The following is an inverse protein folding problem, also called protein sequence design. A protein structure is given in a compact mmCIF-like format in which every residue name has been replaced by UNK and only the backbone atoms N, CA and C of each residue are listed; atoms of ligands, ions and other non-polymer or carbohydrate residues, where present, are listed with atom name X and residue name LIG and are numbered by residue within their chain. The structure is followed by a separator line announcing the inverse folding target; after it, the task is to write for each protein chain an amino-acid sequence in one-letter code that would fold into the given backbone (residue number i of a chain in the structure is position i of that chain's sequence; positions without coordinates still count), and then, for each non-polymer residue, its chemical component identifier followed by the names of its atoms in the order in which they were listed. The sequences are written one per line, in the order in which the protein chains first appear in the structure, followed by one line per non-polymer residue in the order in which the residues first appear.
data_IF_820499310936
#
_entry.id   IF_820499310936
#
_cell.length_a   1.000
_cell.length_b   1.000
_cell.length_c   1.000
_cell.angle_alpha   90.00
_cell.angle_beta   90.00
_cell.angle_gamma   90.00
#
_symmetry.space_group_name_H-M   'P 1'
#
loop_
_entity.id
_entity.type
_entity.pdbx_description
1 polymer ?
#
# COMPACT_ATOMS: atom_id res chain seq x y z
N UNK A 1 31.00 69.25 6.52
CA UNK A 1 30.47 70.46 5.63
C UNK A 1 29.26 70.02 5.52
N UNK A 2 28.90 71.22 5.83
CA UNK A 2 26.81 71.65 5.60
C UNK A 2 26.13 70.76 6.15
N UNK A 3 25.35 70.94 7.16
CA UNK A 3 24.14 72.31 7.75
C UNK A 3 23.00 71.91 7.27
N UNK A 4 21.95 71.12 7.98
CA UNK A 4 20.69 71.54 7.55
C UNK A 4 20.10 72.87 7.75
N UNK A 5 18.70 73.50 7.29
CA UNK A 5 17.68 73.74 8.24
C UNK A 5 16.01 73.18 7.43
N UNK A 6 15.43 73.11 8.53
CA UNK A 6 13.83 73.82 8.38
C UNK A 6 13.22 73.94 7.54
N UNK A 7 12.01 73.67 6.87
CA UNK A 7 10.82 73.64 8.25
C UNK A 7 9.93 74.76 7.79
N UNK A 8 8.54 74.52 7.43
CA UNK A 8 7.24 75.08 8.23
C UNK A 8 6.11 74.62 7.19
N UNK A 9 5.01 74.75 7.79
CA UNK A 9 3.78 74.57 7.66
C UNK A 9 2.90 74.99 6.69
N UNK A 10 1.83 74.73 6.12
CA UNK A 10 0.57 74.93 6.29
C UNK A 10 -0.75 74.06 5.66
N UNK A 11 -1.51 73.62 6.04
CA UNK A 11 -2.93 73.44 6.32
C UNK A 11 -3.50 73.27 4.54
N UNK A 12 -4.64 72.24 5.15
CA UNK A 12 -5.78 72.35 4.17
C UNK A 12 -6.60 71.13 3.09
N UNK A 13 -7.07 70.09 3.16
CA UNK A 13 -7.37 69.40 1.95
C UNK A 13 -8.09 68.41 2.95
N UNK A 14 -9.63 68.70 2.87
CA UNK A 14 -10.58 67.98 3.49
C UNK A 14 -10.67 67.15 2.56
N UNK A 15 -10.98 65.76 2.29
CA UNK A 15 -11.32 64.32 1.78
C UNK A 15 -11.23 63.38 2.56
N UNK A 16 -12.75 63.53 3.04
CA UNK A 16 -13.31 62.08 3.69
C UNK A 16 -13.79 61.45 2.29
N UNK A 17 -13.25 59.86 2.69
CA UNK A 17 -14.12 58.44 2.32
C UNK A 17 -13.58 57.72 2.69
N UNK A 18 -14.36 57.03 3.78
CA UNK A 18 -14.53 55.58 3.92
C UNK A 18 -13.30 54.90 4.27
N UNK A 19 -12.94 54.15 5.42
CA UNK A 19 -12.14 53.28 5.92
C UNK A 19 -12.98 51.84 5.79
N UNK A 20 -11.86 51.10 5.22
CA UNK A 20 -12.09 49.68 5.22
C UNK A 20 -10.85 49.48 6.54
N UNK A 21 -11.47 49.37 7.57
CA UNK A 21 -11.04 48.69 8.96
C UNK A 21 -11.05 46.99 8.05
N UNK A 22 -9.76 46.75 7.94
CA UNK A 22 -8.87 45.45 7.36
C UNK A 22 -8.98 44.59 9.02
N UNK A 23 -9.69 44.25 9.13
CA UNK A 23 -9.61 43.30 10.68
C UNK A 23 -8.84 42.35 9.91
N UNK A 24 -7.66 41.79 10.35
CA UNK A 24 -7.07 41.53 10.60
C UNK A 24 -7.51 39.97 11.97
N UNK A 25 -8.38 38.84 11.26
CA UNK A 25 -8.92 38.39 11.96
C UNK A 25 -7.41 37.46 11.94
N UNK A 26 -6.65 36.68 12.49
CA UNK A 26 -6.04 35.52 12.85
C UNK A 26 -6.91 34.92 12.69
N UNK A 27 -7.23 34.01 11.93
CA UNK A 27 -7.72 32.82 11.64
C UNK A 27 -7.30 31.62 12.20
N UNK A 28 -7.70 31.40 13.58
CA UNK A 28 -7.38 30.32 14.18
C UNK A 28 -7.42 29.03 12.87
N UNK A 29 -6.44 28.62 12.94
CA UNK A 29 -6.32 27.24 11.77
C UNK A 29 -6.41 26.04 12.62
N UNK A 30 -7.94 25.94 13.23
CA UNK A 30 -7.85 25.06 14.19
C UNK A 30 -8.78 23.90 13.78
N UNK A 31 -8.67 22.80 13.14
CA UNK A 31 -10.09 21.82 13.29
C UNK A 31 -10.20 21.24 11.69
N UNK A 32 -9.80 21.29 10.98
CA UNK A 32 -10.40 20.83 9.48
C UNK A 32 -9.63 19.86 9.12
N UNK A 33 -8.47 19.45 9.58
CA UNK A 33 -7.66 17.90 9.01
C UNK A 33 -8.08 16.85 9.64
N UNK A 34 -9.02 16.46 10.70
CA UNK A 34 -9.58 15.61 11.31
C UNK A 34 -10.85 14.83 10.96
N UNK A 35 -11.80 15.97 9.79
CA UNK A 35 -13.50 15.40 9.74
C UNK A 35 -13.55 14.77 8.51
N UNK A 36 -11.98 14.52 7.51
CA UNK A 36 -12.38 14.07 6.71
C UNK A 36 -11.80 12.45 6.46
N UNK A 37 -12.05 11.58 7.51
CA UNK A 37 -11.70 10.07 7.79
C UNK A 37 -12.80 8.77 8.11
N UNK A 38 -13.94 9.73 8.58
CA UNK A 38 -15.03 9.16 9.01
C UNK A 38 -15.90 8.60 8.18
N UNK A 39 -15.95 8.81 7.02
CA UNK A 39 -16.86 8.86 5.86
C UNK A 39 -16.38 7.49 5.21
N UNK A 40 -15.04 7.09 4.77
CA UNK A 40 -14.29 5.87 4.27
C UNK A 40 -14.68 4.28 4.94
N UNK A 41 -15.30 3.57 3.84
CA UNK A 41 -15.37 1.85 3.95
C UNK A 41 -14.14 1.52 4.66
N UNK A 42 -14.31 -0.07 4.99
CA UNK A 42 -13.08 -0.31 5.71
C UNK A 42 -11.78 -0.66 4.61
N UNK A 43 -12.50 -0.95 3.52
CA UNK A 43 -11.37 -1.35 2.34
C UNK A 43 -10.90 -0.10 2.04
N UNK A 44 -11.33 0.87 1.95
CA UNK A 44 -10.43 2.50 2.13
C UNK A 44 -9.49 2.29 2.64
N UNK A 45 -10.10 2.66 3.98
CA UNK A 45 -9.23 2.77 5.51
C UNK A 45 -7.92 1.65 5.39
N UNK A 46 -8.41 0.68 4.86
CA UNK A 46 -6.83 -0.68 4.51
C UNK A 46 -6.23 0.06 3.47
N UNK A 47 -6.17 0.02 2.26
CA UNK A 47 -5.84 0.71 1.33
C UNK A 47 -4.67 2.29 1.72
N UNK A 48 -5.58 3.06 2.62
CA UNK A 48 -4.30 4.26 2.40
C UNK A 48 -4.02 4.19 3.62
N UNK A 49 -4.30 2.84 5.09
CA UNK A 49 -3.18 2.41 5.82
C UNK A 49 -1.99 1.72 4.72
N UNK A 50 -1.85 0.94 3.87
CA UNK A 50 -1.09 0.61 3.25
C UNK A 50 -0.48 1.48 2.59
N UNK A 51 -0.92 2.41 1.71
CA UNK A 51 -0.43 3.24 1.01
C UNK A 51 0.39 4.23 1.75
N UNK A 52 0.44 5.02 3.04
CA UNK A 52 0.56 5.20 4.02
C UNK A 52 2.66 4.76 4.73
N UNK A 53 2.74 3.36 4.39
CA UNK A 53 3.54 2.48 4.65
C UNK A 53 4.79 2.12 3.32
N UNK A 54 4.21 2.56 2.15
CA UNK A 54 4.82 2.88 1.07
C UNK A 54 6.60 3.49 1.11
N UNK A 55 7.44 2.58 0.47
CA UNK A 55 8.28 3.30 0.85
C UNK A 55 9.71 2.76 1.90
N UNK A 56 8.44 2.29 3.13
CA UNK A 56 9.31 1.63 3.93
C UNK A 56 10.34 0.66 3.67
N UNK A 57 11.53 -0.13 3.93
CA UNK A 57 12.55 -0.71 3.40
C UNK A 57 11.75 -2.31 3.93
N UNK A 58 12.25 -2.90 2.89
CA UNK A 58 11.94 -4.36 3.37
C UNK A 58 12.72 -4.92 4.76
N UNK A 59 11.86 -5.44 5.55
CA UNK A 59 12.12 -6.00 6.90
C UNK A 59 12.96 -5.48 7.76
N UNK A 60 12.36 -3.64 8.16
CA UNK A 60 12.54 -2.86 8.47
C UNK A 60 11.67 -2.80 9.35
N UNK A 61 11.56 -2.73 11.23
CA UNK A 61 11.38 -2.14 11.89
C UNK A 61 10.23 -1.04 12.16
N UNK A 62 8.69 -1.39 12.35
CA UNK A 62 8.06 -0.39 12.59
C UNK A 62 7.27 -0.75 14.27
N UNK A 63 6.67 0.64 14.46
CA UNK A 63 5.85 0.75 16.30
C UNK A 63 4.65 1.50 15.14
N UNK A 64 3.66 0.80 15.71
CA UNK A 64 2.41 1.60 15.41
C UNK A 64 1.06 0.96 16.73
N UNK A 65 1.04 1.92 17.15
CA UNK A 65 0.25 2.05 18.67
C UNK A 65 0.54 1.05 19.76
N UNK A 66 1.87 1.38 20.14
CA UNK A 66 2.70 0.65 20.89
C UNK A 66 3.10 -1.18 20.75
N UNK A 67 2.85 -1.15 19.31
CA UNK A 67 2.87 -2.82 19.01
C UNK A 67 4.04 -2.86 17.69
N UNK A 68 5.05 -3.03 18.08
CA UNK A 68 5.89 -3.78 16.98
C UNK A 68 5.68 -4.59 15.94
N UNK A 69 6.30 -4.27 14.40
CA UNK A 69 6.53 -5.31 13.36
C UNK A 69 7.30 -5.10 12.43
N UNK A 70 8.05 -6.21 11.95
CA UNK A 70 9.20 -6.15 11.00
C UNK A 70 8.28 -6.09 9.77
N UNK A 71 8.58 -5.95 8.84
CA UNK A 71 7.92 -5.41 7.77
C UNK A 71 8.47 -6.18 6.23
N UNK A 72 8.31 -7.66 6.64
CA UNK A 72 8.23 -8.65 5.97
C UNK A 72 6.50 -8.49 4.98
N UNK A 73 6.35 -9.45 4.04
CA UNK A 73 5.08 -10.07 3.61
C UNK A 73 3.77 -9.87 4.45
N UNK A 74 3.60 -10.38 5.58
CA UNK A 74 2.64 -10.73 6.75
C UNK A 74 2.72 -9.49 7.87
N UNK A 75 3.96 -9.26 7.78
CA UNK A 75 4.12 -8.43 8.95
C UNK A 75 3.94 -6.88 8.91
N UNK A 76 4.10 -6.30 7.15
CA UNK A 76 3.38 -5.54 6.51
C UNK A 76 1.79 -5.12 6.82
N UNK A 77 0.89 -6.60 6.39
CA UNK A 77 -0.36 -6.94 6.06
C UNK A 77 -1.04 -6.96 7.71
N UNK A 78 -0.10 -7.23 8.70
CA UNK A 78 -0.51 -7.40 9.91
C UNK A 78 -0.53 -6.06 10.58
N UNK A 79 0.23 -5.12 10.21
CA UNK A 79 0.63 -3.52 10.63
C UNK A 79 -0.68 -2.76 9.73
N UNK A 80 -1.23 -3.03 8.58
CA UNK A 80 -2.28 -2.34 7.88
C UNK A 80 -3.53 -2.84 8.57
N UNK A 81 -3.40 -4.01 9.25
CA UNK A 81 -4.74 -4.67 9.91
C UNK A 81 -4.75 -4.12 11.51
N UNK A 82 -3.87 -4.20 11.57
CA UNK A 82 -3.51 -3.66 13.38
C UNK A 82 -4.46 -2.19 13.15
N UNK A 83 -3.60 -0.99 12.54
CA UNK A 83 -3.90 0.29 12.12
C UNK A 83 -5.76 0.52 12.19
N UNK A 84 -5.81 -0.87 11.73
CA UNK A 84 -7.91 -0.91 11.45
C UNK A 84 -8.51 -1.91 12.28
N UNK A 85 -7.78 -2.07 13.36
CA UNK A 85 -8.63 -2.70 15.11
C UNK A 85 -8.47 -4.04 14.87
N UNK A 86 -7.88 -4.87 13.89
CA UNK A 86 -7.88 -6.07 13.74
C UNK A 86 -6.24 -6.76 14.06
N UNK A 87 -5.59 -7.63 15.13
CA UNK A 87 -4.78 -8.34 15.77
C UNK A 87 -4.69 -9.52 14.89
N UNK A 88 -3.78 -9.40 13.67
CA UNK A 88 -3.99 -10.67 12.67
C UNK A 88 -3.23 -11.92 13.29
N UNK A 89 -2.16 -11.52 14.38
CA UNK A 89 -1.57 -12.63 15.04
C UNK A 89 -2.60 -13.82 15.62
N UNK A 90 -3.35 -12.87 16.44
CA UNK A 90 -4.33 -13.90 17.08
C UNK A 90 -5.06 -14.45 16.43
N UNK A 91 -5.54 -14.15 15.52
CA UNK A 91 -6.21 -14.58 14.24
C UNK A 91 -5.57 -15.76 14.32
N UNK A 92 -4.39 -16.17 13.31
CA UNK A 92 -3.72 -16.70 13.13
C UNK A 92 -2.82 -17.77 14.22
N UNK A 93 -2.87 -17.35 15.65
CA UNK A 93 -2.71 -17.82 16.81
C UNK A 93 -2.88 -19.45 16.61
N UNK A 94 -3.67 -20.44 16.20
CA UNK A 94 -4.27 -21.61 16.01
C UNK A 94 -3.48 -22.38 14.90
N UNK A 95 -3.16 -21.79 14.10
CA UNK A 95 -2.28 -22.28 12.51
C UNK A 95 -0.87 -22.03 12.61
N UNK A 96 -0.56 -23.43 11.92
CA UNK A 96 0.77 -23.64 12.03
C UNK A 96 1.86 -23.24 11.00
N UNK A 97 3.15 -23.56 11.09
CA UNK A 97 4.13 -23.30 9.82
C UNK A 97 4.44 -21.20 9.96
N UNK A 98 5.05 -20.59 8.62
CA UNK A 98 5.25 -19.42 8.77
C UNK A 98 4.36 -18.84 8.81
N UNK A 99 4.38 -17.13 8.90
CA UNK A 99 3.14 -16.49 9.10
C UNK A 99 2.39 -16.68 7.70
N UNK A 100 3.29 -16.60 6.45
CA UNK A 100 1.99 -16.49 5.15
C UNK A 100 1.36 -17.59 5.13
N UNK A 101 2.13 -18.49 5.20
CA UNK A 101 1.03 -20.38 5.87
C UNK A 101 0.03 -20.09 6.65
N UNK A 102 0.07 -19.31 7.66
CA UNK A 102 -0.78 -19.16 8.44
C UNK A 102 -1.90 -18.25 8.14
N UNK A 103 -1.73 -17.08 7.33
CA UNK A 103 -2.86 -16.16 7.08
C UNK A 103 -3.32 -16.75 6.13
N UNK A 104 -2.81 -17.88 5.04
CA UNK A 104 -3.42 -18.61 3.96
C UNK A 104 -4.65 -19.51 4.67
N UNK A 105 -4.16 -20.46 5.68
CA UNK A 105 -4.56 -21.40 6.07
C UNK A 105 -6.04 -20.71 6.83
N UNK A 106 -6.18 -19.43 7.87
CA UNK A 106 -6.90 -18.60 8.00
C UNK A 106 -8.32 -18.23 7.38
N UNK A 107 -7.95 -17.96 6.21
CA UNK A 107 -8.58 -17.33 5.11
C UNK A 107 -9.34 -18.48 4.45
N UNK A 108 -8.62 -19.39 4.20
CA UNK A 108 -8.93 -20.91 4.08
C UNK A 108 -10.08 -21.56 4.36
N UNK A 109 -10.05 -21.45 5.81
CA UNK A 109 -10.87 -21.93 7.05
C UNK A 109 -12.26 -20.90 6.87
N UNK A 110 -11.81 -19.57 6.31
CA UNK A 110 -13.29 -18.38 6.50
C UNK A 110 -13.86 -18.67 5.15
N UNK A 111 -13.49 -19.58 4.10
CA UNK A 111 -13.78 -19.69 3.06
C UNK A 111 -13.57 -18.57 2.18
N UNK A 112 -12.55 -17.59 2.19
CA UNK A 112 -12.65 -16.17 2.10
C UNK A 112 -11.54 -16.19 0.30
N UNK A 113 -11.33 -17.32 -0.38
CA UNK A 113 -10.67 -17.02 -1.49
C UNK A 113 -11.87 -17.53 -2.24
N UNK A 114 -12.13 -16.19 -3.62
CA UNK A 114 -13.54 -16.36 -4.04
C UNK A 114 -12.60 -17.05 -5.50
N UNK A 115 -13.98 -17.59 -6.10
CA UNK A 115 -14.42 -17.59 -7.42
C UNK A 115 -15.24 -16.70 -8.43
N UNK A 116 -14.95 -15.25 -7.41
CA UNK A 116 -15.60 -13.53 -8.21
C UNK A 116 -15.07 -13.47 -9.28
N UNK A 117 -15.73 -12.84 -10.43
CA UNK A 117 -14.70 -12.31 -11.60
C UNK A 117 -14.23 -11.21 -11.51
N UNK A 118 -13.50 -10.37 -9.99
CA UNK A 118 -12.50 -10.02 -10.28
C UNK A 118 -12.66 -9.49 -8.75
N UNK A 119 -11.01 -9.14 -8.13
CA UNK A 119 -10.95 -8.68 -7.07
C UNK A 119 -11.22 -7.00 -6.58
N UNK A 120 -11.22 -6.95 -5.22
CA UNK A 120 -11.70 -5.27 -4.77
C UNK A 120 -10.22 -4.98 -4.26
N UNK A 121 -10.51 -3.57 -4.02
CA UNK A 121 -9.41 -2.59 -3.05
C UNK A 121 -9.75 -3.82 -1.82
N UNK A 122 -8.08 -3.52 -1.23
CA UNK A 122 -7.67 -4.12 0.17
C UNK A 122 -8.07 -6.01 0.44
N UNK A 123 -8.61 -6.50 -1.08
CA UNK A 123 -8.20 -7.80 -0.65
C UNK A 123 -6.74 -8.16 -0.75
N UNK A 124 -6.44 -9.87 -0.46
CA UNK A 124 -4.98 -10.12 -0.13
C UNK A 124 -5.11 -11.14 -1.45
N UNK A 125 -3.68 -10.88 -2.05
CA UNK A 125 -3.08 -11.61 -3.19
C UNK A 125 -2.29 -12.57 -2.60
N UNK A 126 -1.87 -13.96 -3.16
CA UNK A 126 -1.04 -14.72 -2.53
C UNK A 126 0.07 -15.47 -3.48
N UNK A 127 1.25 -15.69 -3.66
CA UNK A 127 2.22 -16.02 -4.93
C UNK A 127 3.11 -17.64 -3.83
N UNK A 128 2.81 -18.62 -4.81
CA UNK A 128 3.68 -19.27 -4.83
C UNK A 128 5.27 -19.57 -5.43
N UNK A 129 6.15 -19.79 -4.70
CA UNK A 129 6.99 -20.32 -5.72
C UNK A 129 8.21 -18.85 -6.06
N UNK A 130 7.57 -17.92 -5.23
CA UNK A 130 8.70 -16.94 -5.60
C UNK A 130 10.12 -16.47 -5.03
N UNK A 131 10.71 -17.54 -4.30
CA UNK A 131 12.02 -17.87 -4.12
C UNK A 131 12.00 -19.45 -3.25
N UNK A 132 13.53 -19.58 -3.26
CA UNK A 132 13.71 -20.94 -2.95
C UNK A 132 13.28 -20.98 -1.22
N UNK A 133 12.48 -21.38 -0.95
CA UNK A 133 12.12 -21.37 0.46
C UNK A 133 12.60 -22.30 1.67
N UNK A 134 12.68 -24.00 1.16
CA UNK A 134 13.07 -24.60 1.38
C UNK A 134 14.71 -24.76 1.45
N UNK A 135 15.06 -24.05 0.23
CA UNK A 135 16.38 -24.19 0.39
C UNK A 135 17.12 -25.34 -0.28
N UNK A 136 16.58 -26.20 -1.55
CA UNK A 136 17.16 -27.69 -1.91
C UNK A 136 17.50 -26.99 -3.25
N UNK A 137 17.00 -25.97 -4.05
CA UNK A 137 17.69 -25.72 -5.23
C UNK A 137 16.05 -26.03 -6.36
N UNK A 138 15.31 -26.42 -6.02
CA UNK A 138 14.27 -27.12 -6.51
C UNK A 138 13.96 -25.79 -7.12
N UNK A 139 12.89 -25.33 -8.11
CA UNK A 139 12.31 -24.39 -8.80
C UNK A 139 10.26 -24.95 -8.72
N UNK A 140 10.04 -24.53 -8.00
CA UNK A 140 8.66 -24.55 -8.23
C UNK A 140 7.62 -25.40 -7.23
N UNK A 141 8.56 -25.80 -5.98
CA UNK A 141 8.26 -26.84 -4.64
C UNK A 141 8.00 -26.46 -3.66
N UNK A 142 7.82 -24.87 -3.40
CA UNK A 142 7.89 -24.23 -1.87
C UNK A 142 6.46 -24.02 -1.43
N UNK A 143 5.66 -23.91 -2.34
CA UNK A 143 3.95 -23.52 -2.02
C UNK A 143 3.92 -22.68 -2.28
N UNK A 144 3.09 -21.74 -1.02
CA UNK A 144 2.65 -20.42 -0.87
C UNK A 144 4.00 -19.55 0.43
N UNK A 145 4.67 -18.69 -0.57
CA UNK A 145 6.17 -17.96 -0.16
C UNK A 145 6.25 -16.30 0.03
N UNK A 146 4.78 -16.23 -0.69
CA UNK A 146 4.24 -14.35 -0.83
C UNK A 146 3.53 -14.18 -0.12
N UNK A 147 2.63 -12.45 -0.09
CA UNK A 147 1.50 -11.87 0.30
C UNK A 147 1.24 -10.71 -0.30
N UNK A 148 0.20 -10.16 -0.67
CA UNK A 148 0.23 -8.53 -0.55
C UNK A 148 -1.52 -7.95 -0.58
N UNK A 149 -1.67 -6.39 -1.49
CA UNK A 149 -2.42 -6.39 -0.96
C UNK A 149 -3.51 -5.60 -2.16
N UNK A 150 -4.36 -5.71 -2.89
CA UNK A 150 -4.96 -5.17 -3.74
C UNK A 150 -4.97 -3.96 -3.04
N UNK A 151 -4.80 -2.96 -4.01
CA UNK A 151 -5.11 -1.18 -4.19
C UNK A 151 -6.27 -0.74 -5.05
N UNK A 152 -6.04 -1.42 -6.39
CA UNK A 152 -6.95 -1.09 -7.54
C UNK A 152 -7.44 -2.19 -8.15
N UNK A 153 -8.29 -2.08 -8.84
CA UNK A 153 -8.31 -2.64 -10.45
C UNK A 153 -8.32 -2.09 -11.48
N UNK A 154 -7.98 -2.20 -12.71
CA UNK A 154 -8.00 -1.39 -13.86
C UNK A 154 -9.30 -2.10 -14.59
N UNK A 155 -10.26 -1.36 -15.66
CA UNK A 155 -11.26 -2.07 -15.94
C UNK A 155 -10.56 -3.58 -17.23
N UNK A 156 -9.59 -3.60 -17.42
CA UNK A 156 -8.94 -4.22 -18.37
C UNK A 156 -8.41 -5.63 -17.37
N UNK A 157 -8.92 -5.55 -15.64
CA UNK A 157 -8.62 -6.89 -14.87
C UNK A 157 -7.41 -6.76 -14.65
N UNK A 158 -6.30 -6.10 -14.79
CA UNK A 158 -4.95 -5.49 -14.31
C UNK A 158 -5.27 -4.86 -12.66
N UNK A 159 -5.03 -5.51 -11.91
CA UNK A 159 -4.61 -5.05 -10.49
C UNK A 159 -3.03 -4.79 -10.02
N UNK A 160 -3.30 -3.66 -9.52
CA UNK A 160 -2.17 -2.76 -8.90
C UNK A 160 -2.27 -3.12 -7.40
N UNK A 161 -1.05 -3.82 -6.86
CA UNK A 161 -1.15 -4.74 -5.59
C UNK A 161 -0.32 -3.75 -4.91
N UNK A 162 0.18 -3.62 -3.32
CA UNK A 162 1.12 -3.09 -3.03
C UNK A 162 1.61 -4.69 -1.73
N UNK A 163 3.00 -4.82 -1.75
CA UNK A 163 3.67 -5.55 -1.05
C UNK A 163 4.78 -5.36 0.03
N UNK A 164 5.57 -6.08 0.55
CA UNK A 164 6.67 -5.89 1.19
C UNK A 164 8.01 -7.00 -0.06
N UNK A 165 8.59 -5.81 -0.85
CA UNK A 165 9.42 -6.47 -1.56
C UNK A 165 10.80 -6.29 -1.33
N UNK A 166 11.51 -7.36 -1.23
CA UNK A 166 13.13 -7.65 -0.81
C UNK A 166 13.64 -6.70 -1.27
N UNK A 167 13.73 -6.67 -2.40
CA UNK A 167 14.77 -5.24 -3.22
C UNK A 167 14.03 -3.94 -3.36
N UNK A 168 12.83 -3.91 -3.34
CA UNK A 168 12.04 -1.88 -3.21
C UNK A 168 11.63 -2.06 -1.78
N UNK A 169 11.66 -2.56 -0.60
CA UNK A 169 10.77 -1.97 0.79
C UNK A 169 9.14 -2.53 -0.24
N UNK A 170 8.59 -1.54 0.81
CA UNK A 170 6.98 -1.94 0.25
C UNK A 170 6.93 -0.57 -1.24
N UNK A 171 6.23 -2.14 -1.87
CA UNK A 171 5.89 -1.07 -3.39
C UNK A 171 4.74 -1.34 -3.97
N UNK A 172 4.22 -0.69 -4.73
CA UNK A 172 3.43 -0.79 -6.07
C UNK A 172 4.17 -2.27 -6.86
N UNK A 173 3.04 -2.64 -7.21
CA UNK A 173 3.41 -3.83 -8.23
C UNK A 173 2.05 -4.13 -9.33
N UNK A 174 1.58 -5.07 -10.28
CA UNK A 174 0.82 -5.28 -11.60
C UNK A 174 1.16 -6.21 -11.48
N UNK A 175 -0.72 -6.77 -11.29
CA UNK A 175 -0.91 -8.54 -11.58
C UNK A 175 -1.83 -8.29 -13.05
N UNK A 176 -2.23 -9.21 -13.51
CA UNK A 176 -3.25 -9.65 -14.49
C UNK A 176 -3.45 -11.06 -15.04
N UNK A 177 -4.25 -11.33 -14.03
CA UNK A 177 -4.63 -12.84 -14.05
C UNK A 177 -5.47 -13.27 -15.46
N UNK A 178 -5.80 -12.87 -15.95
CA UNK A 178 -6.62 -13.05 -17.43
C UNK A 178 -5.15 -12.75 -18.53
N UNK A 179 -4.22 -12.54 -18.32
CA UNK A 179 -2.64 -12.67 -18.70
C UNK A 179 -1.26 -13.01 -18.49
N UNK A 180 -0.85 -14.58 -17.52
CA UNK A 180 -0.85 -14.64 -16.48
C UNK A 180 0.91 -14.63 -16.93
N UNK A 181 0.80 -15.16 -18.19
CA UNK A 181 2.39 -15.06 -18.51
C UNK A 181 3.03 -14.08 -19.33
N UNK A 182 2.40 -12.90 -19.79
CA UNK A 182 2.50 -11.71 -19.97
C UNK A 182 2.75 -10.75 -19.39
N UNK A 183 4.10 -9.87 -19.45
CA UNK A 183 4.42 -9.16 -18.85
C UNK A 183 4.06 -7.69 -19.08
N UNK A 184 4.05 -7.76 -20.55
CA UNK A 184 2.94 -6.49 -20.81
C UNK A 184 2.07 -6.74 -22.19
N UNK A 185 1.04 -5.62 -21.96
CA UNK A 185 0.27 -5.47 -23.19
C UNK A 185 0.91 -5.35 -24.53
N UNK A 186 -0.34 -6.02 -25.51
CA UNK A 186 0.14 -5.29 -27.09
C UNK A 186 0.58 -3.67 -27.10
N UNK A 187 -0.39 -3.22 -26.17
CA UNK A 187 -0.03 -1.89 -25.82
C UNK A 187 1.14 -1.37 -25.35
N UNK A 188 1.62 -2.09 -24.76
CA UNK A 188 2.83 -1.51 -23.63
C UNK A 188 2.91 -0.99 -22.46
N UNK A 189 1.48 -1.47 -21.96
CA UNK A 189 1.04 -1.26 -20.74
C UNK A 189 1.40 -2.76 -19.96
N UNK A 190 1.80 -2.17 -19.17
CA UNK A 190 2.74 -3.25 -17.66
C UNK A 190 1.15 -3.98 -17.40
N UNK A 191 0.93 -5.18 -17.61
CA UNK A 191 0.04 -6.13 -16.81
C UNK A 191 0.90 -7.41 -15.76
N UNK A 192 1.98 -7.62 -15.51
CA UNK A 192 2.38 -8.25 -14.51
C UNK A 192 3.64 -7.80 -14.23
N UNK A 193 4.17 -7.76 -12.80
CA UNK A 193 5.38 -7.55 -12.58
C UNK A 193 6.55 -8.90 -12.05
N UNK A 194 7.53 -8.30 -12.30
CA UNK A 194 8.84 -9.39 -11.12
C UNK A 194 8.09 -9.98 -10.16
N UNK A 195 7.71 -11.07 -9.74
CA UNK A 195 7.55 -11.40 -8.89
C UNK A 195 8.65 -12.71 -8.09
N UNK A 196 9.33 -13.26 -8.79
CA UNK A 196 10.33 -14.45 -7.92
C UNK A 196 11.36 -13.71 -8.02
N UNK A 197 12.54 -14.03 -7.22
CA UNK A 197 13.56 -13.31 -6.65
C UNK A 197 14.71 -13.04 -7.13
N UNK A 198 14.91 -11.71 -7.66
CA UNK A 198 16.10 -11.80 -8.62
C UNK A 198 15.41 -12.02 -9.95
N UNK A 199 14.36 -11.95 -10.09
CA UNK A 199 13.82 -12.21 -11.86
C UNK A 199 14.18 -10.22 -11.94
N UNK A 200 13.65 -10.35 -13.48
CA UNK A 200 13.34 -8.81 -14.15
C UNK A 200 13.57 -9.35 -15.62
N UNK A 201 13.25 -8.05 -16.01
CA UNK A 201 12.69 -7.61 -17.24
C UNK A 201 13.89 -7.93 -18.27
N UNK A 202 14.14 -8.32 -19.45
CA UNK A 202 15.88 -8.69 -19.92
C UNK A 202 16.61 -9.77 -19.67
N UNK A 203 16.12 -10.23 -18.58
CA UNK A 203 17.28 -11.15 -17.36
C UNK A 203 17.19 -11.88 -18.42
N UNK A 204 17.77 -13.25 -19.04
CA UNK A 204 18.03 -14.16 -19.79
C UNK A 204 17.75 -15.63 -19.59
N UNK A 205 17.71 -15.50 -17.84
CA UNK A 205 17.90 -16.75 -16.90
C UNK A 205 16.74 -16.40 -15.56
N UNK A 206 15.56 -16.22 -16.18
CA UNK A 206 14.64 -16.31 -15.39
C UNK A 206 14.65 -17.22 -15.12
N UNK A 207 13.71 -18.03 -14.11
CA UNK A 207 12.92 -19.20 -13.90
C UNK A 207 11.79 -18.90 -14.92
N UNK A 208 11.23 -20.66 -15.26
CA UNK A 208 10.16 -20.56 -15.91
C UNK A 208 8.83 -19.84 -15.61
N UNK A 209 8.67 -19.64 -14.45
CA UNK A 209 7.69 -18.84 -13.76
C UNK A 209 8.26 -17.88 -12.80
N UNK A 210 7.81 -16.43 -12.95
CA UNK A 210 8.70 -15.45 -12.49
C UNK A 210 7.99 -13.82 -11.94
N UNK A 211 6.62 -13.67 -12.78
CA UNK A 211 5.48 -13.08 -12.90
C UNK A 211 4.63 -12.96 -11.88
N UNK A 212 4.04 -12.27 -12.08
CA UNK A 212 3.28 -11.92 -10.92
C UNK A 212 2.15 -12.90 -11.29
N UNK A 213 1.51 -12.98 -12.36
CA UNK A 213 0.64 -13.22 -12.89
C UNK A 213 0.36 -15.08 -12.86
N UNK A 214 1.91 -15.51 -13.25
CA UNK A 214 1.87 -16.63 -12.96
C UNK A 214 2.17 -17.72 -11.95
N UNK A 215 2.65 -17.01 -11.49
CA UNK A 215 2.85 -16.92 -9.34
C UNK A 215 1.70 -17.35 -8.88
N UNK A 216 0.44 -16.25 -9.26
CA UNK A 216 -0.50 -15.74 -8.64
C UNK A 216 -1.03 -17.13 -8.35
N UNK A 217 -1.38 -17.41 -6.89
CA UNK A 217 -2.06 -19.20 -6.15
C UNK A 217 -3.27 -18.55 -5.96
N UNK A 218 -3.82 -16.94 -5.71
CA UNK A 218 -5.03 -16.88 -5.35
C UNK A 218 -5.48 -15.49 -4.59
N UNK A 219 -6.63 -14.72 -4.26
CA UNK A 219 -6.83 -14.14 -3.74
C UNK A 219 -8.04 -14.13 -3.03
N UNK A 220 -8.03 -13.37 -1.76
CA UNK A 220 -9.30 -13.45 -0.98
C UNK A 220 -9.21 -12.58 -0.49
N UNK A 221 -10.92 -12.65 0.67
CA UNK A 221 -11.66 -11.56 0.63
C UNK A 221 -11.27 -11.20 2.22
N UNK A 222 -10.48 -10.26 2.40
CA UNK A 222 -9.97 -9.36 3.08
C UNK A 222 -11.24 -9.05 4.53
N UNK A 223 -12.60 -8.53 4.00
CA UNK A 223 -13.58 -8.24 4.98
C UNK A 223 -14.23 -10.00 5.49
N UNK A 224 -13.62 -11.09 5.41
CA UNK A 224 -13.82 -11.97 5.73
C UNK A 224 -13.28 -12.41 7.48
N UNK A 225 -12.33 -11.28 7.64
CA UNK A 225 -11.22 -10.94 8.83
C UNK A 225 -12.73 -10.17 9.80
N UNK A 226 -13.31 -9.16 9.32
CA UNK A 226 -14.69 -8.67 10.69
C UNK A 226 -15.57 -10.02 10.78
#
# INVERSE_FOLDING_TARGET
MKAAPRGFLRSAGLFAVLGFLVSALASCATTEELGGRSDLSWRERLVASAEALKGHPYDSALELKGRHFRLDCVGFLSAVLWRNGINLDQEMAHFRGDAVNRLKELLESKHAFFEKPRPQPGDFVFWDNTWDANGDGIIGDDGTTHAGMVVSVDSDGTVTYIHASVTRGIALAKLNRDHPHHGFSPTGKLWNSPMYLGSMYGRKNNPPHWLSGDLCSGIADAESLL
#
